data_IF_255686857534
#
_entry.id   IF_255686857534
#
_cell.length_a   1.000
_cell.length_b   1.000
_cell.length_c   1.000
_cell.angle_alpha   90.00
_cell.angle_beta   90.00
_cell.angle_gamma   90.00
#
_symmetry.space_group_name_H-M   'P 1'
#
loop_
_entity.id
_entity.type
_entity.pdbx_description
1 polymer ?
#
# COMPACT_ATOMS: atom_id res chain seq x y z
N UNK A 1 -18.64 -9.42 8.16
CA UNK A 1 -19.14 -8.84 7.48
C UNK A 1 -20.38 -7.56 7.86
N UNK A 2 -21.45 -8.14 8.00
CA UNK A 2 -22.74 -7.85 8.14
C UNK A 2 -22.77 -6.69 8.88
N UNK A 3 -22.27 -6.85 10.16
CA UNK A 3 -21.78 -5.74 11.44
C UNK A 3 -21.48 -5.02 11.54
N UNK A 4 -20.11 -4.78 10.53
CA UNK A 4 -19.31 -4.05 9.96
C UNK A 4 -19.77 -2.27 9.32
N UNK A 5 -20.10 -1.75 10.20
CA UNK A 5 -20.88 -0.63 9.32
C UNK A 5 -19.33 0.91 10.40
N UNK A 6 -19.08 1.44 9.33
CA UNK A 6 -17.92 2.64 9.84
C UNK A 6 -17.61 2.99 8.45
N UNK A 7 -17.18 4.53 8.28
CA UNK A 7 -16.93 5.37 6.98
C UNK A 7 -15.93 5.14 6.24
N UNK A 8 -15.00 4.54 7.01
CA UNK A 8 -14.23 4.40 6.02
C UNK A 8 -14.15 2.88 5.58
N UNK A 9 -14.69 1.87 5.73
CA UNK A 9 -15.15 0.90 5.22
C UNK A 9 -16.29 0.87 4.25
N UNK A 10 -16.32 0.57 2.85
CA UNK A 10 -17.09 0.04 2.37
C UNK A 10 -18.12 -1.20 2.55
N UNK A 11 -19.25 -0.78 2.82
CA UNK A 11 -20.27 -1.22 3.03
C UNK A 11 -20.79 -2.71 2.79
N UNK A 12 -20.85 -3.82 3.48
CA UNK A 12 -20.85 -5.14 2.74
C UNK A 12 -22.97 -4.73 3.03
N UNK A 13 -23.53 -5.05 1.95
CA UNK A 13 -25.14 -5.27 1.99
C UNK A 13 -25.10 -6.97 2.37
N UNK A 14 -24.87 -7.98 1.58
CA UNK A 14 -25.15 -9.18 1.49
C UNK A 14 -24.49 -10.34 0.94
N UNK A 15 -24.69 -11.40 0.58
CA UNK A 15 -24.32 -12.26 0.05
C UNK A 15 -25.54 -13.35 -0.47
N UNK A 16 -26.10 -13.06 -2.18
CA UNK A 16 -26.70 -14.15 -2.62
C UNK A 16 -25.95 -15.68 -2.57
N UNK A 17 -26.61 -17.20 -2.48
CA UNK A 17 -26.42 -18.24 -2.46
C UNK A 17 -26.93 -19.13 -2.96
N UNK A 18 -28.20 -18.64 -3.74
CA UNK A 18 -28.92 -19.28 -4.05
C UNK A 18 -29.02 -19.39 -5.39
N UNK A 19 -27.78 -19.08 -6.48
CA UNK A 19 -28.03 -19.20 -7.73
C UNK A 19 -26.46 -19.86 -7.91
N UNK A 20 -26.34 -19.99 -8.98
CA UNK A 20 -24.92 -21.53 -9.81
C UNK A 20 -24.11 -20.63 -9.08
N UNK A 21 -23.78 -19.54 -8.90
CA UNK A 21 -22.44 -18.33 -8.66
C UNK A 21 -22.92 -17.97 -6.92
N UNK A 22 -21.40 -17.52 -6.28
CA UNK A 22 -21.95 -16.83 -4.89
C UNK A 22 -21.39 -15.57 -5.39
N UNK A 23 -23.01 -14.42 -5.18
CA UNK A 23 -22.59 -12.72 -5.36
C UNK A 23 -22.64 -12.22 -4.02
N UNK A 24 -21.17 -11.35 -4.07
CA UNK A 24 -21.46 -10.37 -2.79
C UNK A 24 -21.69 -9.03 -3.51
N UNK A 25 -22.70 -8.71 -2.91
CA UNK A 25 -23.05 -6.93 -2.93
C UNK A 25 -22.45 -6.36 -1.78
N UNK A 26 -22.01 -5.26 -2.27
CA UNK A 26 -21.34 -4.05 -1.46
C UNK A 26 -22.23 -2.56 -2.04
N UNK A 27 -21.96 -2.10 -1.17
CA UNK A 27 -22.52 -0.25 -1.65
C UNK A 27 -21.77 0.12 -2.67
N UNK A 28 -21.99 0.56 -3.33
CA UNK A 28 -21.40 1.83 -4.78
C UNK A 28 -20.98 3.26 -4.04
N UNK A 29 -19.84 3.13 -4.22
CA UNK A 29 -18.80 4.28 -4.51
C UNK A 29 -18.71 5.37 -5.15
N UNK A 30 -18.98 6.20 -5.16
CA UNK A 30 -19.68 7.03 -6.39
C UNK A 30 -18.63 7.81 -7.06
N UNK A 31 -17.27 7.60 -5.96
CA UNK A 31 -15.78 8.68 -5.93
C UNK A 31 -14.87 8.06 -6.78
N UNK A 32 -15.19 6.95 -7.20
CA UNK A 32 -13.95 6.56 -8.43
C UNK A 32 -13.25 5.71 -7.35
N UNK A 33 -12.17 5.05 -7.92
CA UNK A 33 -11.12 4.14 -7.58
C UNK A 33 -9.95 5.13 -7.12
N UNK A 34 -9.09 4.66 -5.93
CA UNK A 34 -7.64 5.31 -6.26
C UNK A 34 -6.61 4.90 -7.12
N UNK A 35 -6.75 4.08 -7.94
CA UNK A 35 -5.95 3.37 -9.34
C UNK A 35 -6.74 5.05 -10.22
N UNK A 36 -8.13 5.22 -10.19
CA UNK A 36 -8.47 6.85 -11.10
C UNK A 36 -7.87 7.72 -10.57
N UNK A 37 -7.77 8.18 -9.40
CA UNK A 37 -7.45 9.07 -8.73
C UNK A 37 -5.77 9.70 -9.56
N UNK A 38 -5.27 8.24 -9.21
CA UNK A 38 -3.49 7.34 -9.60
C UNK A 38 -3.41 8.09 -11.10
N UNK A 39 -3.86 7.26 -11.82
CA UNK A 39 -3.86 6.67 -13.06
C UNK A 39 -3.60 8.03 -13.84
N UNK A 40 -4.45 9.60 -13.78
CA UNK A 40 -3.96 10.16 -13.94
C UNK A 40 -2.53 11.33 -14.10
N UNK A 41 -1.60 10.76 -13.14
CA UNK A 41 -0.33 10.26 -13.39
C UNK A 41 0.45 9.53 -13.22
N UNK A 42 0.43 8.59 -14.07
CA UNK A 42 0.57 6.69 -14.20
C UNK A 42 1.11 6.14 -13.15
N UNK A 43 0.71 5.61 -12.11
CA UNK A 43 1.08 4.40 -11.30
C UNK A 43 1.11 3.24 -12.05
N UNK A 44 2.05 2.65 -12.67
CA UNK A 44 1.52 1.42 -13.02
C UNK A 44 2.12 -0.02 -11.45
N UNK A 45 1.13 -0.36 -11.29
CA UNK A 45 1.33 -1.54 -10.15
C UNK A 45 2.43 -2.38 -10.65
N UNK A 46 3.89 -2.39 -10.54
CA UNK A 46 5.23 -3.04 -10.62
C UNK A 46 4.99 -4.28 -10.17
N UNK A 47 5.58 -5.40 -10.78
CA UNK A 47 5.49 -6.84 -10.25
C UNK A 47 5.81 -6.77 -8.76
N UNK A 48 7.07 -6.40 -8.23
CA UNK A 48 7.40 -6.39 -6.96
C UNK A 48 6.18 -5.85 -5.91
N UNK A 49 5.34 -4.93 -6.37
CA UNK A 49 4.56 -4.11 -5.47
C UNK A 49 3.31 -5.38 -5.12
N UNK A 50 3.14 -5.84 -6.98
CA UNK A 50 1.79 -7.12 -6.35
C UNK A 50 2.41 -8.47 -5.79
N UNK A 51 3.62 -8.84 -5.90
CA UNK A 51 4.29 -9.82 -5.18
C UNK A 51 4.41 -9.73 -3.79
N UNK A 52 4.78 -8.24 -2.75
CA UNK A 52 4.46 -8.08 -1.71
C UNK A 52 2.95 -8.06 -0.85
N UNK A 53 2.25 -7.49 -2.34
CA UNK A 53 0.42 -7.59 -1.68
C UNK A 53 0.44 -9.25 -1.73
N UNK A 54 0.28 -9.84 -3.04
CA UNK A 54 0.16 -11.26 -2.70
C UNK A 54 0.55 -11.47 -1.40
N UNK A 55 2.09 -11.97 -0.79
CA UNK A 55 2.85 -12.18 0.05
C UNK A 55 1.60 -11.96 1.42
N UNK A 56 1.61 -10.46 1.64
CA UNK A 56 0.85 -10.29 3.13
C UNK A 56 -0.33 -10.69 3.15
N UNK A 57 -1.10 -10.16 2.04
CA UNK A 57 -2.70 -11.08 1.79
C UNK A 57 -2.31 -12.65 2.35
N UNK A 58 -1.56 -13.09 1.79
CA UNK A 58 -1.16 -15.14 2.10
C UNK A 58 -0.89 -15.26 3.53
N UNK A 59 -0.09 -14.30 4.35
CA UNK A 59 0.19 -13.86 5.64
C UNK A 59 -0.22 -13.56 6.65
N UNK A 60 -1.69 -12.50 5.71
CA UNK A 60 -2.82 -11.56 6.58
C UNK A 60 -2.07 -11.35 8.08
N UNK A 61 -1.93 -10.10 8.11
CA UNK A 61 -1.42 -9.13 9.35
C UNK A 61 -1.70 -8.00 9.55
N UNK A 62 -2.14 -7.57 10.69
CA UNK A 62 -2.50 -5.97 11.21
C UNK A 62 -1.11 -5.34 10.86
N UNK A 63 0.02 -5.60 11.02
CA UNK A 63 1.31 -4.90 10.21
C UNK A 63 1.48 -4.98 8.73
N UNK A 64 1.21 -5.81 8.08
CA UNK A 64 1.23 -6.30 6.38
C UNK A 64 0.18 -5.17 6.50
N UNK A 65 -0.99 -4.70 6.76
CA UNK A 65 -2.42 -3.44 6.37
C UNK A 65 -0.97 -2.65 6.58
N UNK A 66 -0.21 -1.89 7.66
CA UNK A 66 0.35 -0.95 7.99
C UNK A 66 1.44 -0.73 7.08
N UNK A 67 2.21 -1.78 6.49
CA UNK A 67 3.18 -1.93 5.32
C UNK A 67 2.59 -1.86 3.93
N UNK A 68 1.39 -2.11 3.71
CA UNK A 68 0.90 -2.07 2.42
C UNK A 68 0.12 -0.36 2.37
N UNK A 69 -0.24 0.09 3.86
CA UNK A 69 -0.42 1.53 3.53
C UNK A 69 0.67 2.41 3.20
N UNK A 70 2.41 2.06 3.95
CA UNK A 70 2.75 2.96 3.38
C UNK A 70 3.41 2.95 1.83
N UNK A 71 3.23 2.02 1.17
CA UNK A 71 3.21 1.83 -0.09
C UNK A 71 2.73 2.81 -0.81
N UNK A 72 1.11 2.75 -0.71
CA UNK A 72 0.46 3.68 -1.12
C UNK A 72 0.80 4.97 -0.88
N UNK A 73 0.82 5.31 0.05
CA UNK A 73 1.01 6.78 0.74
C UNK A 73 2.37 6.93 0.09
N UNK A 74 3.21 6.09 -0.17
CA UNK A 74 4.50 6.30 -1.04
C UNK A 74 4.33 7.32 -2.41
N UNK A 75 3.61 6.19 -3.30
CA UNK A 75 3.18 6.59 -4.24
C UNK A 75 2.25 7.91 -4.32
N UNK A 76 1.23 8.15 -3.63
CA UNK A 76 0.23 9.30 -3.04
C UNK A 76 1.33 10.35 -3.20
N UNK A 77 2.22 10.47 -2.45
CA UNK A 77 2.64 11.70 -2.43
C UNK A 77 4.05 12.10 -3.41
N UNK A 78 4.63 10.84 -4.10
CA UNK A 78 5.43 10.63 -5.16
C UNK A 78 5.15 11.38 -5.92
N UNK A 79 3.27 10.83 -6.48
CA UNK A 79 2.74 10.69 -7.60
C UNK A 79 3.24 9.79 -8.58
N UNK A 80 4.06 8.98 -8.22
CA UNK A 80 5.34 8.23 -9.42
C UNK A 80 5.06 6.67 -8.64
N UNK A 81 5.04 5.47 -9.74
CA UNK A 81 5.40 4.10 -9.13
C UNK A 81 6.42 4.10 -7.82
N UNK A 82 6.09 3.20 -7.05
CA UNK A 82 6.62 3.00 -5.70
C UNK A 82 8.51 2.78 -5.84
N UNK A 83 8.29 1.53 -6.94
CA UNK A 83 9.99 1.27 -6.78
C UNK A 83 10.05 1.79 -8.40
N UNK A 84 9.37 2.55 -9.80
CA UNK A 84 9.52 3.36 -10.86
C UNK A 84 10.69 2.21 -11.26
N UNK A 85 10.44 0.76 -11.45
CA UNK A 85 11.46 -0.23 -12.01
C UNK A 85 11.31 0.16 -13.51
N UNK A 86 10.43 1.01 -14.68
CA UNK A 86 10.57 1.24 -15.84
C UNK A 86 11.96 2.39 -16.26
N UNK A 87 12.37 2.77 -15.42
CA UNK A 87 13.18 3.99 -15.50
C UNK A 87 14.44 3.81 -15.07
N UNK A 88 14.99 3.01 -14.01
CA UNK A 88 15.93 2.25 -14.01
C UNK A 88 16.58 1.62 -15.18
N UNK A 89 17.55 1.86 -15.26
CA UNK A 89 18.32 1.31 -16.27
C UNK A 89 18.86 -0.06 -16.35
N UNK A 90 18.73 -1.00 -15.32
CA UNK A 90 18.84 -2.20 -15.33
C UNK A 90 17.96 -3.44 -15.25
N UNK A 91 17.27 -3.54 -15.82
CA UNK A 91 15.67 -4.23 -16.53
C UNK A 91 15.69 -5.31 -16.00
N UNK A 92 16.37 -6.11 -16.03
CA UNK A 92 16.08 -7.98 -16.02
C UNK A 92 17.12 -8.17 -14.53
N UNK A 93 18.16 -7.59 -14.45
CA UNK A 93 18.91 -8.10 -13.10
C UNK A 93 18.60 -7.75 -11.96
N UNK A 94 17.60 -6.29 -11.85
CA UNK A 94 17.38 -5.88 -10.30
C UNK A 94 15.88 -6.36 -10.31
N UNK A 95 15.25 -6.92 -10.53
CA UNK A 95 14.18 -7.98 -10.39
C UNK A 95 14.70 -9.45 -9.54
N UNK A 96 15.40 -9.77 -10.05
CA UNK A 96 16.08 -11.23 -9.17
C UNK A 96 16.82 -10.38 -8.11
N UNK A 97 17.85 -9.82 -7.96
CA UNK A 97 18.68 -8.75 -7.26
C UNK A 97 17.42 -8.32 -6.13
N UNK A 98 16.70 -7.64 -6.19
CA UNK A 98 15.65 -7.30 -5.13
C UNK A 98 14.86 -8.86 -5.08
N UNK A 99 14.54 -9.74 -5.39
CA UNK A 99 13.90 -11.28 -4.70
C UNK A 99 15.03 -11.42 -3.89
N UNK A 100 16.38 -11.55 -4.43
CA UNK A 100 17.17 -11.92 -3.18
C UNK A 100 17.83 -11.34 -1.83
N UNK A 101 17.75 -10.03 -1.90
CA UNK A 101 17.72 -8.78 -1.12
C UNK A 101 16.86 -9.19 -0.01
N UNK A 102 15.52 -9.30 -0.51
CA UNK A 102 14.17 -9.50 0.18
C UNK A 102 14.51 -10.50 1.28
N UNK A 103 14.73 -11.83 0.07
CA UNK A 103 15.17 -13.28 0.72
C UNK A 103 16.02 -13.98 1.67
N UNK A 104 16.92 -12.50 1.48
CA UNK A 104 18.49 -12.54 2.52
C UNK A 104 18.56 -11.53 3.43
N UNK A 105 17.78 -11.15 3.83
CA UNK A 105 17.20 -9.69 4.68
C UNK A 105 18.54 -8.71 4.61
N UNK A 106 18.89 -8.13 3.53
CA UNK A 106 19.85 -7.56 3.32
C UNK A 106 19.87 -6.16 4.15
N UNK A 107 20.89 -5.57 4.78
CA UNK A 107 21.09 -4.21 5.46
C UNK A 107 20.56 -3.25 5.35
N UNK A 108 20.34 -3.27 4.15
CA UNK A 108 19.81 -1.93 2.90
C UNK A 108 18.85 -2.58 2.35
N UNK A 109 17.32 -2.78 2.63
CA UNK A 109 16.23 -3.55 2.33
C UNK A 109 15.60 -2.23 1.23
N UNK A 110 15.17 -2.34 -0.19
CA UNK A 110 14.77 -1.60 -0.74
C UNK A 110 13.73 -1.13 -0.24
N UNK A 111 13.05 -0.11 -0.63
CA UNK A 111 12.15 1.57 -0.14
C UNK A 111 12.24 2.41 -1.14
N UNK A 112 10.63 2.22 -1.45
CA UNK A 112 10.35 3.53 -2.45
C UNK A 112 11.47 4.72 -2.21
N UNK A 113 11.61 5.49 -3.25
CA UNK A 113 12.07 6.95 -3.07
C UNK A 113 10.96 7.45 -2.91
N UNK A 114 11.34 8.66 -1.87
CA UNK A 114 9.95 9.41 -1.52
C UNK A 114 10.54 11.40 -1.67
N UNK A 115 10.96 11.38 -3.04
CA UNK A 115 11.55 12.51 -3.75
C UNK A 115 10.33 12.77 -4.54
N UNK A 116 9.57 14.00 -3.85
CA UNK A 116 8.57 14.77 -4.52
C UNK A 116 8.65 15.99 -5.56
N UNK A 117 8.20 16.22 -6.66
CA UNK A 117 8.75 17.43 -7.07
C UNK A 117 8.08 18.65 -6.05
N UNK A 118 7.28 18.72 -5.17
CA UNK A 118 6.55 19.53 -4.35
C UNK A 118 6.75 19.70 -3.02
N UNK A 119 6.39 20.42 -2.22
CA UNK A 119 6.68 20.54 -0.97
C UNK A 119 5.89 19.25 -0.46
N UNK A 120 6.25 18.53 0.65
CA UNK A 120 5.46 17.82 1.73
C UNK A 120 5.81 17.55 3.09
N UNK A 121 4.86 17.67 3.99
CA UNK A 121 5.52 18.02 5.33
C UNK A 121 6.42 16.77 5.44
N UNK A 122 7.82 17.14 6.02
CA UNK A 122 8.66 16.23 6.48
C UNK A 122 8.01 14.91 7.73
N UNK A 123 7.11 15.45 8.46
CA UNK A 123 6.37 14.52 9.42
C UNK A 123 5.95 13.04 8.82
N UNK A 124 5.30 13.47 7.61
CA UNK A 124 4.49 12.56 6.87
C UNK A 124 5.86 11.51 6.54
N UNK A 125 6.53 11.80 5.50
CA UNK A 125 7.71 11.40 4.96
C UNK A 125 8.00 10.39 6.82
N UNK A 126 8.33 10.77 7.28
CA UNK A 126 8.57 9.97 8.59
C UNK A 126 7.63 8.71 9.09
N UNK A 127 6.62 9.74 8.81
CA UNK A 127 5.37 8.16 8.98
C UNK A 127 5.45 7.47 8.18
N UNK A 128 6.03 7.40 7.21
CA UNK A 128 5.33 7.02 5.74
C UNK A 128 6.72 5.95 5.85
N UNK A 129 7.87 6.43 6.50
CA UNK A 129 9.02 5.26 7.03
C UNK A 129 9.02 4.44 8.22
N UNK A 130 7.93 4.75 8.82
CA UNK A 130 7.86 3.74 10.47
C UNK A 130 6.91 2.97 9.84
N UNK A 131 6.01 3.29 9.20
CA UNK A 131 4.98 2.39 8.83
C UNK A 131 5.53 1.03 7.62
N UNK A 132 6.82 1.07 7.21
CA UNK A 132 7.34 -0.13 6.30
C UNK A 132 8.35 -0.38 7.24
N UNK A 133 8.81 -0.33 8.15
CA UNK A 133 9.59 -0.73 9.38
C UNK A 133 10.50 -2.86 8.71
N UNK A 134 11.28 -3.10 8.39
CA UNK A 134 11.58 -4.67 8.25
C UNK A 134 10.68 -5.22 9.59
N UNK A 135 11.50 -5.17 10.78
CA UNK A 135 10.77 -5.80 11.51
C UNK A 135 8.39 -5.14 11.58
N UNK A 136 7.92 -6.22 11.05
CA UNK A 136 6.42 -6.15 11.30
C UNK A 136 6.43 -4.95 12.81
N UNK A 137 6.59 -5.80 13.89
CA UNK A 137 7.11 -5.44 15.32
C UNK A 137 7.11 -3.69 15.53
N UNK A 138 7.99 -3.30 14.99
CA UNK A 138 8.54 -1.96 14.84
C UNK A 138 7.85 -0.82 13.95
N UNK A 139 6.80 -1.48 13.20
CA UNK A 139 5.54 -0.68 12.62
C UNK A 139 4.39 -0.02 13.31
N UNK A 140 4.16 1.07 13.31
CA UNK A 140 3.03 1.88 14.18
C UNK A 140 2.33 1.06 14.17
N UNK A 141 1.01 0.99 14.95
CA UNK A 141 -0.61 0.68 14.72
C UNK A 141 -0.84 1.54 14.00
N UNK A 142 -2.26 1.41 13.39
CA UNK A 142 -3.30 1.75 12.60
C UNK A 142 -3.66 3.30 13.59
N UNK A 143 -4.15 2.66 15.10
CA UNK A 143 -4.30 3.93 15.94
C UNK A 143 -3.52 5.42 16.20
N UNK A 144 -1.84 4.76 15.87
CA UNK A 144 -1.21 5.42 16.37
C UNK A 144 -1.14 6.43 14.96
N UNK A 145 -1.29 5.60 13.75
CA UNK A 145 -0.95 6.53 12.59
C UNK A 145 -1.96 7.66 12.33
N UNK A 146 -3.27 6.69 12.34
CA UNK A 146 -4.76 7.60 12.92
C UNK A 146 -4.18 8.86 13.85
N UNK A 147 -3.63 8.91 14.86
CA UNK A 147 -3.50 10.19 15.86
C UNK A 147 -2.24 10.86 15.25
N UNK A 148 -1.45 10.43 14.29
CA UNK A 148 -0.10 11.38 14.22
C UNK A 148 -0.95 12.08 12.52
N UNK A 149 -1.15 11.48 11.98
CA UNK A 149 -2.09 12.32 10.89
C UNK A 149 -3.44 13.23 11.30
N UNK A 150 -3.78 13.36 12.63
CA UNK A 150 -4.42 14.40 12.88
C UNK A 150 -3.80 15.17 14.26
N UNK A 151 -2.73 14.96 14.25
CA UNK A 151 -1.98 16.18 14.81
C UNK A 151 -1.51 16.83 13.85
N UNK A 152 -0.96 16.06 12.52
CA UNK A 152 -0.56 17.06 11.14
C UNK A 152 -1.15 18.00 10.33
N UNK A 153 -2.12 17.86 10.96
CA UNK A 153 -3.22 18.83 10.35
C UNK A 153 -3.46 19.97 11.16
#
# INVERSE_FOLDING_TARGET
>A
MRKLDHDNVNRFIGLSIDGPEYIAIWRMCPRGTLQELVSKGSLLVDSFFIFCIMRDIAEASKEGDVFSFAIISSEVVTRKEAWNIHERKERTDVILEMLYMIRKGGHDPLRPNLESDGEINPALLHLIRDCWAEDPSDRPTADTVCSTLKVST
#
